data_IF_060438843130
#
_entry.id   IF_060438843130
#
_cell.length_a   1.000
_cell.length_b   1.000
_cell.length_c   1.000
_cell.angle_alpha   90.00
_cell.angle_beta   90.00
_cell.angle_gamma   90.00
#
_symmetry.space_group_name_H-M   'P 1'
#
loop_
_entity.id
_entity.type
_entity.pdbx_description
1 polymer ?
#
# COMPACT_ATOMS: atom_id res chain seq x y z
N UNK A 1 -32.01 -7.86 -52.07
CA UNK A 1 -32.52 -6.70 -52.10
C UNK A 1 -33.79 -6.95 -51.40
N UNK A 2 -35.18 -7.81 -51.75
CA UNK A 2 -35.95 -7.65 -50.98
C UNK A 2 -36.45 -8.69 -49.65
N UNK A 3 -35.06 -9.44 -49.75
CA UNK A 3 -34.71 -10.54 -48.05
C UNK A 3 -34.25 -9.69 -47.13
N UNK A 4 -33.41 -8.39 -47.31
CA UNK A 4 -32.83 -7.44 -46.43
C UNK A 4 -33.66 -6.51 -46.02
N UNK A 5 -34.63 -5.70 -46.72
CA UNK A 5 -35.94 -5.13 -45.97
C UNK A 5 -36.57 -6.21 -45.55
N UNK A 6 -37.44 -7.31 -45.56
CA UNK A 6 -38.68 -7.76 -44.71
C UNK A 6 -37.55 -8.32 -43.43
N UNK A 7 -35.93 -8.60 -43.39
CA UNK A 7 -35.37 -8.68 -41.73
C UNK A 7 -34.78 -7.42 -41.18
N UNK A 8 -34.83 -6.49 -41.41
CA UNK A 8 -34.92 -4.71 -41.17
C UNK A 8 -36.36 -4.73 -40.49
N UNK A 9 -37.21 -5.00 -41.49
CA UNK A 9 -38.91 -4.66 -40.47
C UNK A 9 -38.54 -5.34 -39.40
N UNK A 10 -38.68 -6.89 -39.37
CA UNK A 10 -38.88 -8.27 -38.51
C UNK A 10 -38.12 -6.63 -36.89
N UNK A 11 -37.06 -6.69 -37.49
CA UNK A 11 -36.33 -6.32 -36.29
C UNK A 11 -36.68 -4.93 -35.34
N UNK A 12 -37.55 -4.32 -36.37
CA UNK A 12 -37.90 -2.80 -35.66
C UNK A 12 -38.97 -2.90 -34.66
N UNK A 13 -40.18 -3.69 -35.14
CA UNK A 13 -41.43 -3.79 -34.59
C UNK A 13 -41.77 -4.15 -33.12
N UNK A 14 -40.82 -4.61 -32.35
CA UNK A 14 -41.08 -5.25 -31.18
C UNK A 14 -39.92 -4.49 -29.84
N UNK A 15 -39.08 -3.23 -30.69
CA UNK A 15 -38.04 -2.62 -29.52
C UNK A 15 -38.62 -1.80 -29.05
N UNK A 16 -39.51 -2.22 -27.47
CA UNK A 16 -39.57 -1.39 -26.53
C UNK A 16 -38.70 0.15 -26.71
N UNK A 17 -39.93 1.15 -26.32
CA UNK A 17 -38.86 2.62 -25.70
C UNK A 17 -37.32 2.59 -25.31
N UNK A 18 -36.63 3.55 -25.58
CA UNK A 18 -35.30 3.22 -25.44
C UNK A 18 -35.02 3.80 -23.76
N UNK A 19 -36.06 4.70 -22.90
CA UNK A 19 -36.37 4.65 -21.62
C UNK A 19 -36.47 3.12 -20.59
N UNK A 20 -37.14 2.49 -21.32
CA UNK A 20 -37.84 1.49 -20.53
C UNK A 20 -36.47 0.14 -20.79
N UNK A 21 -35.44 0.28 -21.78
CA UNK A 21 -34.36 -0.73 -21.91
C UNK A 21 -33.32 0.22 -21.47
N UNK A 22 -32.92 1.27 -21.28
CA UNK A 22 -31.60 2.10 -20.58
C UNK A 22 -30.99 0.93 -19.85
N UNK A 23 -31.44 0.51 -18.88
CA UNK A 23 -31.65 -0.30 -17.88
C UNK A 23 -30.35 -1.49 -18.76
N UNK A 24 -30.87 -2.29 -19.69
CA UNK A 24 -30.59 -3.54 -20.45
C UNK A 24 -29.26 -2.78 -20.98
N UNK A 25 -29.82 -1.86 -21.82
CA UNK A 25 -28.39 -1.37 -22.72
C UNK A 25 -27.30 -0.81 -21.82
N UNK A 26 -27.42 -0.50 -20.63
CA UNK A 26 -26.70 -0.32 -20.23
C UNK A 26 -25.48 -1.79 -19.31
N UNK A 27 -26.32 -2.28 -19.16
CA UNK A 27 -26.05 -3.80 -19.05
C UNK A 27 -24.94 -4.33 -19.58
N UNK A 28 -25.71 -4.37 -20.53
CA UNK A 28 -25.09 -5.02 -22.11
C UNK A 28 -23.86 -4.17 -22.75
N UNK A 29 -23.67 -2.65 -22.52
CA UNK A 29 -22.57 -2.68 -22.49
C UNK A 29 -21.56 -2.03 -22.13
N UNK A 30 -22.02 -2.64 -20.55
CA UNK A 30 -21.01 -2.86 -19.55
C UNK A 30 -20.37 -4.32 -19.13
N UNK A 31 -21.12 -5.20 -20.03
CA UNK A 31 -21.00 -6.77 -20.00
C UNK A 31 -19.87 -7.07 -21.05
N UNK A 32 -20.35 -6.17 -21.93
CA UNK A 32 -19.33 -5.98 -23.37
C UNK A 32 -18.20 -5.47 -23.52
N UNK A 33 -17.87 -4.78 -22.37
CA UNK A 33 -16.95 -3.73 -22.30
C UNK A 33 -15.90 -4.83 -21.06
N UNK A 34 -16.77 -5.39 -20.31
CA UNK A 34 -15.75 -6.39 -19.42
C UNK A 34 -15.43 -7.72 -20.37
N UNK A 35 -15.99 -7.80 -21.22
CA UNK A 35 -15.69 -9.31 -22.18
C UNK A 35 -14.30 -8.53 -23.04
N UNK A 36 -14.22 -7.47 -23.35
CA UNK A 36 -13.39 -6.71 -24.29
C UNK A 36 -12.20 -6.60 -23.33
N UNK A 37 -11.91 -6.43 -21.91
CA UNK A 37 -11.43 -6.20 -21.35
C UNK A 37 -10.61 -7.66 -21.02
N UNK A 38 -11.21 -8.88 -20.65
CA UNK A 38 -10.67 -10.20 -20.38
C UNK A 38 -9.90 -10.42 -22.14
N UNK A 39 -10.88 -10.64 -22.91
CA UNK A 39 -9.87 -10.96 -24.05
C UNK A 39 -8.34 -10.05 -24.48
N UNK A 40 -8.49 -8.99 -24.00
CA UNK A 40 -7.25 -8.12 -24.12
C UNK A 40 -6.02 -8.70 -22.74
N UNK A 41 -6.63 -9.09 -21.91
CA UNK A 41 -5.49 -9.62 -21.01
C UNK A 41 -5.33 -10.81 -21.12
N UNK A 42 -6.01 -11.50 -21.96
CA UNK A 42 -5.90 -12.70 -22.68
C UNK A 42 -4.74 -12.93 -23.92
N UNK A 43 -4.95 -11.67 -24.88
CA UNK A 43 -4.31 -11.75 -25.97
C UNK A 43 -2.43 -11.12 -25.42
N UNK A 44 -2.68 -10.27 -24.16
CA UNK A 44 -1.45 -9.71 -23.66
C UNK A 44 -0.54 -10.81 -22.95
N UNK A 45 -1.17 -11.84 -22.14
CA UNK A 45 -0.79 -13.39 -21.46
C UNK A 45 -0.20 -14.27 -22.45
N UNK A 46 -0.61 -13.86 -23.92
CA UNK A 46 -0.35 -14.79 -24.98
C UNK A 46 0.70 -14.47 -25.54
N UNK A 47 1.08 -13.07 -25.46
CA UNK A 47 2.70 -12.10 -25.79
C UNK A 47 3.53 -12.77 -25.37
N UNK A 48 3.48 -12.45 -23.99
CA UNK A 48 4.50 -13.08 -22.78
C UNK A 48 4.54 -14.44 -22.73
N UNK A 49 5.48 -14.49 -23.62
CA UNK A 49 6.20 -15.80 -23.87
C UNK A 49 6.70 -16.88 -22.79
N UNK A 50 6.09 -16.48 -21.57
CA UNK A 50 6.88 -16.96 -20.22
C UNK A 50 5.65 -16.81 -19.19
N UNK A 51 4.28 -16.69 -19.36
CA UNK A 51 3.49 -16.91 -18.67
C UNK A 51 2.90 -18.26 -17.46
N UNK A 52 3.09 -18.50 -16.50
CA UNK A 52 2.84 -19.79 -15.42
C UNK A 52 1.90 -20.37 -16.33
N UNK A 53 2.16 -21.82 -16.50
CA UNK A 53 0.43 -22.45 -17.30
C UNK A 53 -0.22 -23.06 -15.36
N UNK A 54 -1.14 -22.37 -15.49
CA UNK A 54 -1.97 -22.82 -14.31
C UNK A 54 -2.23 -24.38 -14.33
N UNK A 55 -2.12 -25.19 -13.12
CA UNK A 55 -1.87 -26.54 -13.28
C UNK A 55 -3.49 -27.11 -13.34
N UNK A 56 -3.71 -28.31 -13.93
CA UNK A 56 -4.69 -28.50 -14.16
C UNK A 56 -6.26 -29.00 -12.97
N UNK A 57 -4.72 -29.27 -11.64
CA UNK A 57 -5.38 -29.06 -10.27
C UNK A 57 -6.55 -27.41 -9.64
N UNK A 58 -5.14 -26.66 -10.44
CA UNK A 58 -6.19 -25.81 -9.78
C UNK A 58 -7.00 -24.62 -10.67
N UNK A 59 -6.92 -25.37 -12.18
CA UNK A 59 -8.26 -24.96 -13.00
C UNK A 59 -9.59 -25.89 -12.04
N UNK A 60 -9.17 -26.73 -12.03
CA UNK A 60 -10.71 -27.80 -11.21
C UNK A 60 -10.85 -27.17 -9.90
N UNK A 61 -10.11 -26.82 -8.97
CA UNK A 61 -10.46 -25.88 -7.76
C UNK A 61 -11.20 -24.76 -7.96
N UNK A 62 -10.96 -23.99 -8.98
CA UNK A 62 -11.22 -22.54 -9.65
C UNK A 62 -12.77 -22.87 -10.08
N UNK A 63 -12.90 -24.22 -11.19
CA UNK A 63 -14.42 -24.76 -11.59
C UNK A 63 -15.06 -24.73 -9.99
N UNK A 64 -14.44 -25.62 -9.12
CA UNK A 64 -15.41 -26.11 -8.26
C UNK A 64 -15.90 -24.84 -7.22
N UNK A 65 -15.00 -23.49 -7.21
CA UNK A 65 -15.09 -22.79 -6.32
C UNK A 65 -16.49 -21.48 -7.37
N UNK A 66 -16.13 -21.63 -8.70
CA UNK A 66 -17.82 -20.87 -9.17
C UNK A 66 -18.95 -21.53 -9.11
N UNK A 67 -18.92 -22.85 -8.58
CA UNK A 67 -20.20 -23.69 -8.35
C UNK A 67 -20.27 -23.34 -6.79
N UNK A 68 -19.57 -22.56 -6.45
CA UNK A 68 -20.59 -22.44 -4.76
C UNK A 68 -21.32 -21.65 -4.53
N UNK A 69 -22.57 -21.89 -4.12
CA UNK A 69 -23.37 -20.63 -3.86
C UNK A 69 -22.74 -19.62 -2.89
N UNK A 70 -22.99 -18.64 -3.04
CA UNK A 70 -22.60 -17.71 -2.13
C UNK A 70 -22.60 -17.61 -1.01
N UNK A 71 -21.72 -16.82 -0.01
CA UNK A 71 -21.39 -16.82 1.29
C UNK A 71 -22.38 -16.93 2.55
N UNK A 72 -23.55 -15.62 1.40
CA UNK A 72 -24.59 -14.93 2.29
C UNK A 72 -26.04 -15.87 2.42
N UNK A 73 -25.50 -16.85 1.03
CA UNK A 73 -26.85 -17.91 0.97
C UNK A 73 -26.45 -18.98 1.72
N UNK A 74 -25.73 -19.26 1.93
CA UNK A 74 -24.83 -20.55 3.02
C UNK A 74 -25.30 -20.09 4.28
N UNK A 75 -25.26 -19.36 4.75
CA UNK A 75 -25.08 -19.03 6.34
C UNK A 75 -27.04 -19.22 6.75
N UNK A 76 -27.09 -18.99 6.11
CA UNK A 76 -29.11 -18.46 6.44
C UNK A 76 -29.84 -20.49 6.28
N UNK A 77 -29.07 -21.47 5.49
CA UNK A 77 -29.90 -22.52 5.29
C UNK A 77 -28.86 -23.91 5.66
N UNK A 78 -29.19 -23.82 7.11
CA UNK A 78 -28.69 -24.75 7.94
C UNK A 78 -29.90 -26.02 7.87
N UNK A 79 -29.59 -26.98 6.58
CA UNK A 79 -30.60 -27.71 6.56
C UNK A 79 -30.27 -29.24 7.18
N UNK A 80 -31.11 -29.48 7.90
CA UNK A 80 -30.43 -30.77 8.68
C UNK A 80 -30.34 -32.47 7.63
N UNK A 81 -30.80 -32.28 6.32
CA UNK A 81 -30.41 -33.24 5.40
C UNK A 81 -29.24 -33.07 5.09
N UNK A 82 -28.30 -31.85 4.85
CA UNK A 82 -27.28 -31.62 4.61
C UNK A 82 -25.95 -32.23 6.11
N UNK A 83 -26.57 -32.12 7.05
CA UNK A 83 -25.61 -32.83 8.42
C UNK A 83 -26.00 -34.38 7.98
N UNK A 84 -27.13 -34.76 8.06
CA UNK A 84 -27.53 -36.56 7.37
C UNK A 84 -26.67 -36.84 6.38
N UNK A 85 -26.77 -36.18 5.41
CA UNK A 85 -25.47 -36.79 4.50
C UNK A 85 -24.22 -36.73 4.68
N UNK A 86 -23.96 -35.75 5.64
CA UNK A 86 -22.19 -35.59 6.14
C UNK A 86 -22.17 -37.04 7.19
N UNK A 87 -22.93 -37.61 7.39
CA UNK A 87 -22.99 -38.16 8.76
C UNK A 87 -22.38 -39.57 8.35
N UNK A 88 -23.77 -39.71 7.03
CA UNK A 88 -23.97 -40.98 6.80
C UNK A 88 -22.70 -41.49 5.76
N UNK A 89 -21.99 -40.49 4.90
CA UNK A 89 -20.46 -40.27 4.21
C UNK A 89 -19.80 -40.23 5.10
N UNK A 90 -18.84 -39.89 6.11
CA UNK A 90 -18.27 -40.16 7.22
C UNK A 90 -18.48 -41.86 7.51
N UNK A 91 -19.96 -42.46 8.11
CA UNK A 91 -19.95 -43.65 8.21
C UNK A 91 -19.29 -44.63 7.10
N UNK A 92 -19.97 -44.61 5.79
CA UNK A 92 -19.26 -44.86 4.57
C UNK A 92 -17.94 -45.03 4.77
N UNK A 93 -17.17 -43.91 4.87
CA UNK A 93 -15.61 -44.25 4.61
C UNK A 93 -15.16 -44.62 5.61
N UNK A 94 -15.72 -44.67 7.18
CA UNK A 94 -14.90 -45.31 8.24
C UNK A 94 -15.03 -46.96 8.03
N UNK A 95 -15.79 -47.12 7.16
CA UNK A 95 -16.44 -48.59 7.04
C UNK A 95 -15.40 -49.00 5.66
N UNK A 96 -15.54 -48.61 4.79
CA UNK A 96 -14.49 -48.91 3.45
C UNK A 96 -12.88 -48.68 4.27
N UNK A 97 -12.72 -48.02 4.73
CA UNK A 97 -11.38 -48.16 5.50
C UNK A 97 -10.99 -49.27 6.37
N UNK A 98 -12.46 -49.78 7.33
CA UNK A 98 -11.82 -50.71 8.02
C UNK A 98 -12.10 -51.47 7.21
N UNK A 99 -12.63 -52.41 6.17
CA UNK A 99 -12.64 -53.22 5.28
C UNK A 99 -11.07 -53.02 4.50
N UNK A 100 -10.49 -52.01 3.98
CA UNK A 100 -9.49 -51.64 3.60
C UNK A 100 -7.89 -51.68 4.90
N UNK A 101 -8.54 -51.72 5.99
CA UNK A 101 -7.09 -52.13 7.21
C UNK A 101 -7.41 -54.06 7.42
N UNK A 102 -8.87 -54.64 7.55
CA UNK A 102 -9.03 -55.65 7.66
C UNK A 102 -8.45 -56.36 5.95
N UNK A 103 -7.72 -56.26 5.03
CA UNK A 103 -7.49 -56.76 3.76
C UNK A 103 -5.78 -56.34 3.56
N UNK A 104 -5.04 -55.38 4.85
CA UNK A 104 -4.33 -55.20 4.67
C UNK A 104 -3.24 -56.12 5.11
N UNK A 105 -2.19 -57.12 4.50
CA UNK A 105 -1.70 -58.19 4.76
C UNK A 105 -0.17 -57.35 5.54
N UNK A 106 0.37 -56.02 5.35
CA UNK A 106 0.73 -55.17 6.18
C UNK A 106 0.35 -54.80 7.01
N UNK A 107 1.38 -55.33 8.22
CA UNK A 107 1.24 -54.59 10.09
C UNK A 107 2.36 -53.77 10.13
N UNK A 108 2.05 -52.60 10.19
CA UNK A 108 3.44 -51.81 10.62
C UNK A 108 3.62 -51.94 11.78
N UNK A 109 4.87 -51.77 12.42
CA UNK A 109 5.71 -52.13 13.87
C UNK A 109 5.43 -50.36 14.06
N UNK A 110 4.63 -50.08 15.18
CA UNK A 110 4.86 -48.68 15.94
C UNK A 110 6.61 -48.50 16.44
N UNK A 111 6.95 -47.71 15.77
CA UNK A 111 8.39 -47.88 16.22
C UNK A 111 8.44 -46.97 17.67
N UNK A 112 9.44 -47.54 18.41
CA UNK A 112 9.71 -47.14 19.96
C UNK A 112 9.96 -45.76 20.66
N UNK A 113 9.96 -45.05 19.29
CA UNK A 113 10.10 -43.74 19.54
C UNK A 113 8.66 -42.96 19.22
N UNK A 114 7.84 -43.87 18.53
CA UNK A 114 6.35 -43.42 18.54
C UNK A 114 5.69 -43.74 19.85
N UNK A 115 5.96 -44.52 20.43
CA UNK A 115 5.79 -45.45 21.69
C UNK A 115 5.81 -44.19 22.90
N UNK A 116 7.11 -43.68 22.59
CA UNK A 116 7.74 -42.76 23.58
C UNK A 116 6.56 -41.66 23.43
N UNK A 117 6.81 -40.98 22.46
CA UNK A 117 6.01 -39.80 22.16
C UNK A 117 4.62 -40.18 22.75
N UNK A 118 3.85 -41.17 22.66
CA UNK A 118 2.45 -41.20 23.13
C UNK A 118 2.79 -40.64 24.53
N UNK A 119 3.62 -41.84 25.10
CA UNK A 119 3.70 -41.92 26.60
C UNK A 119 4.18 -40.45 27.33
N UNK A 120 4.71 -39.88 26.31
CA UNK A 120 5.27 -38.52 27.24
C UNK A 120 4.02 -37.65 27.32
N UNK A 121 2.76 -37.66 26.23
CA UNK A 121 1.52 -36.63 25.97
C UNK A 121 0.34 -37.48 27.08
N UNK A 122 0.83 -38.46 27.08
CA UNK A 122 -0.53 -39.28 28.50
C UNK A 122 -0.01 -38.88 30.33
N UNK A 123 1.14 -38.53 29.81
CA UNK A 123 1.49 -37.24 31.38
C UNK A 123 1.01 -35.93 31.39
N UNK A 124 -0.40 -35.72 31.24
CA UNK A 124 -1.06 -34.36 31.74
C UNK A 124 -0.25 -34.17 32.57
N UNK A 125 0.80 -33.51 32.33
CA UNK A 125 1.06 -32.29 33.89
C UNK A 125 0.10 -31.44 33.93
N UNK A 126 -0.34 -30.79 35.17
CA UNK A 126 -1.24 -29.60 35.13
C UNK A 126 -0.64 -28.68 34.62
N UNK A 127 -1.22 -27.59 34.40
CA UNK A 127 -0.38 -26.24 33.38
C UNK A 127 0.55 -25.47 34.09
N UNK A 128 0.11 -25.78 35.43
CA UNK A 128 1.22 -24.85 36.63
C UNK A 128 2.48 -25.77 36.24
N UNK A 129 2.38 -27.09 36.62
CA UNK A 129 3.42 -27.95 36.80
C UNK A 129 4.45 -27.37 34.85
N UNK A 130 3.37 -27.61 34.23
CA UNK A 130 3.95 -27.19 32.58
C UNK A 130 4.84 -26.35 32.55
N UNK A 131 4.24 -24.55 33.51
CA UNK A 131 5.20 -23.06 33.51
C UNK A 131 5.94 -23.36 34.18
N UNK A 132 6.03 -23.90 35.04
CA UNK A 132 7.74 -24.32 35.90
C UNK A 132 8.46 -24.73 35.11
N UNK A 133 7.96 -26.04 34.93
CA UNK A 133 8.96 -26.88 33.91
C UNK A 133 10.01 -26.01 32.92
N UNK A 134 8.61 -25.14 32.31
CA UNK A 134 9.54 -23.85 31.45
C UNK A 134 10.08 -22.85 31.75
N UNK A 135 9.97 -22.54 32.64
CA UNK A 135 10.40 -21.62 33.40
C UNK A 135 11.92 -21.94 34.21
N UNK A 136 12.21 -23.48 34.38
CA UNK A 136 13.29 -24.07 34.68
C UNK A 136 14.51 -24.04 33.56
N UNK A 137 13.91 -24.91 32.60
CA UNK A 137 14.33 -24.59 30.88
C UNK A 137 14.76 -23.38 30.65
N UNK A 138 14.10 -22.70 30.75
CA UNK A 138 14.63 -21.30 29.84
C UNK A 138 15.91 -20.52 30.94
N UNK A 139 15.62 -20.75 32.04
CA UNK A 139 16.54 -20.52 32.93
C UNK A 139 18.06 -21.39 32.80
N UNK A 140 17.78 -22.66 32.54
CA UNK A 140 19.03 -23.64 32.28
C UNK A 140 19.38 -23.17 30.90
N UNK A 141 18.74 -23.29 30.08
CA UNK A 141 19.39 -22.67 28.69
C UNK A 141 19.86 -21.33 28.76
N UNK A 142 19.29 -20.39 29.48
CA UNK A 142 20.23 -19.04 29.52
C UNK A 142 21.45 -19.14 30.00
N UNK A 143 21.55 -20.05 31.72
CA UNK A 143 22.70 -20.36 32.01
C UNK A 143 23.85 -20.89 30.95
N UNK A 144 23.00 -22.25 30.26
CA UNK A 144 24.29 -22.69 29.33
C UNK A 144 24.59 -21.90 28.41
N UNK A 145 23.71 -20.62 27.74
CA UNK A 145 24.46 -19.45 26.93
C UNK A 145 25.80 -19.25 27.42
N UNK A 146 25.22 -18.29 28.78
CA UNK A 146 25.87 -17.48 29.28
C UNK A 146 27.25 -18.52 29.62
N UNK A 147 27.03 -19.36 30.33
CA UNK A 147 29.15 -20.33 30.21
C UNK A 147 29.27 -20.51 28.71
N UNK A 148 28.77 -20.92 27.87
CA UNK A 148 28.87 -20.74 26.58
C UNK A 148 29.93 -19.63 25.88
N UNK A 149 29.06 -18.52 26.04
CA UNK A 149 29.52 -17.34 25.75
C UNK A 149 31.20 -16.99 26.39
N UNK A 150 30.90 -16.90 28.21
CA UNK A 150 32.01 -17.02 28.48
C UNK A 150 32.77 -17.92 28.72
N UNK A 151 32.64 -19.51 28.00
CA UNK A 151 33.84 -19.74 27.44
C UNK A 151 34.68 -19.40 26.30
N UNK A 152 34.00 -18.71 25.37
CA UNK A 152 34.70 -18.24 23.93
C UNK A 152 35.33 -16.90 24.33
N UNK A 153 35.27 -16.79 25.39
CA UNK A 153 36.07 -15.33 25.72
C UNK A 153 37.37 -15.99 26.86
N UNK A 154 38.23 -16.09 25.75
CA UNK A 154 39.76 -16.18 25.47
C UNK A 154 40.89 -15.65 27.20
N UNK A 155 39.73 -14.40 26.87
CA UNK A 155 40.66 -13.09 27.67
C UNK A 155 39.86 -12.97 29.29
N UNK A 156 40.72 -13.34 29.85
CA UNK A 156 40.10 -12.91 31.82
C UNK A 156 40.97 -12.08 32.05
N UNK A 157 40.74 -11.04 32.09
CA UNK A 157 41.28 -9.56 32.39
C UNK A 157 41.38 -10.10 34.27
N UNK A 158 42.17 -10.01 35.05
CA UNK A 158 42.49 -9.74 36.33
C UNK A 158 42.14 -8.69 36.63
N UNK A 159 41.10 -8.52 37.13
CA UNK A 159 40.89 -7.27 38.25
C UNK A 159 41.67 -7.38 39.04
N UNK A 160 42.02 -6.04 39.50
CA UNK A 160 43.23 -5.53 40.24
C UNK A 160 42.33 -6.05 41.79
N UNK A 161 43.17 -5.92 42.99
CA UNK A 161 42.07 -6.07 43.80
C UNK A 161 41.74 -4.48 44.42
N UNK A 162 42.41 -3.59 44.21
CA UNK A 162 42.02 -1.98 43.67
C UNK A 162 40.71 -2.30 43.38
N UNK A 163 40.43 -2.36 42.05
CA UNK A 163 39.41 -2.33 41.40
C UNK A 163 38.35 -3.20 41.66
N UNK A 164 38.29 -4.26 42.50
CA UNK A 164 37.33 -5.11 43.18
C UNK A 164 36.83 -4.41 44.44
N UNK A 165 37.94 -3.51 45.41
CA UNK A 165 37.48 -2.89 46.46
C UNK A 165 36.79 -1.66 45.90
N UNK A 166 37.13 -1.15 44.60
CA UNK A 166 35.87 -0.09 44.61
C UNK A 166 34.51 -0.50 44.08
N UNK A 167 34.55 -1.30 43.01
CA UNK A 167 33.18 -2.04 43.13
C UNK A 167 32.33 -2.45 44.35
N UNK A 168 33.17 -3.06 45.61
CA UNK A 168 32.57 -3.22 46.60
C UNK A 168 32.15 -2.02 47.56
N UNK A 169 33.09 -1.25 47.43
CA UNK A 169 32.71 0.78 47.92
C UNK A 169 31.56 1.01 47.08
N UNK A 170 31.35 0.99 45.97
CA UNK A 170 30.10 1.04 45.49
C UNK A 170 28.75 0.57 45.60
N UNK A 171 28.64 -0.72 45.84
CA UNK A 171 28.11 -1.38 46.17
C UNK A 171 27.31 -1.15 47.83
N UNK A 172 27.74 -0.76 48.72
CA UNK A 172 27.58 0.11 50.07
C UNK A 172 27.00 1.09 50.14
N UNK A 173 27.66 1.69 48.95
CA UNK A 173 26.84 3.24 48.48
C UNK A 173 25.53 2.73 48.18
N UNK A 174 25.11 1.83 47.25
CA UNK A 174 24.21 1.88 46.60
C UNK A 174 23.32 0.62 48.17
N UNK A 175 22.16 1.26 48.20
CA UNK A 175 21.22 0.91 49.34
C UNK A 175 20.69 -0.40 49.07
N UNK A 176 19.43 -0.51 49.49
CA UNK A 176 17.87 -1.35 48.95
C UNK A 176 18.17 -1.37 47.81
N UNK A 177 17.77 -2.20 46.78
CA UNK A 177 17.41 -2.28 45.38
C UNK A 177 16.58 -1.05 44.73
N UNK A 178 15.20 -0.74 45.75
CA UNK A 178 14.78 0.72 45.99
C UNK A 178 15.80 1.57 45.23
N UNK A 179 16.35 1.76 46.14
CA UNK A 179 17.52 2.72 46.50
C UNK A 179 18.42 3.01 44.80
N UNK A 180 19.27 2.08 44.58
CA UNK A 180 19.30 2.44 43.33
C UNK A 180 18.66 2.38 41.86
N UNK A 181 17.28 2.02 41.97
CA UNK A 181 16.42 2.52 40.86
C UNK A 181 15.93 3.96 41.41
N UNK A 182 15.63 4.29 42.51
CA UNK A 182 15.25 5.64 42.76
C UNK A 182 16.64 6.85 41.96
N UNK A 183 17.87 6.52 42.22
CA UNK A 183 18.97 7.00 41.91
C UNK A 183 18.91 6.86 40.20
N UNK A 184 19.16 6.14 39.66
CA UNK A 184 19.36 5.64 38.61
C UNK A 184 18.52 6.56 37.70
N UNK A 185 17.22 6.20 38.31
CA UNK A 185 15.76 6.87 37.71
C UNK A 185 15.55 8.17 37.36
N UNK A 186 15.58 8.57 39.16
CA UNK A 186 15.02 10.13 39.24
C UNK A 186 16.20 10.95 39.93
N UNK A 187 16.84 10.66 40.27
CA UNK A 187 17.85 11.53 40.97
C UNK A 187 19.49 12.19 40.27
N UNK A 188 19.75 11.39 38.86
CA UNK A 188 20.34 11.49 38.08
C UNK A 188 19.93 12.26 37.14
N UNK A 189 19.08 11.97 36.79
CA UNK A 189 17.85 12.66 35.63
C UNK A 189 17.44 13.65 36.14
N UNK A 190 17.29 14.32 37.28
CA UNK A 190 16.98 15.53 37.94
C UNK A 190 18.13 16.26 38.17
N UNK A 191 19.36 15.89 38.13
CA UNK A 191 20.73 16.32 38.34
C UNK A 191 20.79 16.78 36.71
N UNK A 192 20.84 15.99 35.90
CA UNK A 192 21.35 15.93 34.55
C UNK A 192 20.23 17.24 33.72
N UNK A 193 19.00 17.19 33.81
CA UNK A 193 17.74 18.30 33.78
C UNK A 193 18.81 19.57 34.41
N UNK A 194 18.72 19.84 35.61
CA UNK A 194 19.32 21.04 36.21
C UNK A 194 20.73 21.18 35.79
N UNK A 195 21.61 20.46 35.60
CA UNK A 195 22.70 20.98 34.66
C UNK A 195 22.43 21.70 33.89
N UNK A 196 21.29 20.62 32.75
CA UNK A 196 21.07 20.95 31.22
C UNK A 196 20.29 22.61 31.47
N UNK A 197 19.66 22.71 32.12
CA UNK A 197 18.78 24.00 32.46
C UNK A 197 19.98 25.63 33.10
N UNK A 198 20.69 24.52 33.59
CA UNK A 198 22.19 25.79 34.01
C UNK A 198 22.53 26.66 33.08
N UNK A 199 22.81 25.05 32.09
CA UNK A 199 24.03 25.66 30.88
C UNK A 199 23.08 26.65 30.00
N UNK A 200 21.73 26.10 29.82
CA UNK A 200 21.10 26.50 28.54
C UNK A 200 20.90 28.09 29.37
N UNK A 201 20.40 28.54 30.64
CA UNK A 201 20.34 29.99 30.94
C UNK A 201 21.82 30.94 30.72
N UNK A 202 22.73 29.59 31.30
CA UNK A 202 23.91 30.56 31.59
C UNK A 202 24.21 31.24 30.19
N UNK A 203 23.78 30.09 28.63
CA UNK A 203 24.07 30.56 27.23
C UNK A 203 22.60 31.47 26.51
N UNK A 204 21.60 31.17 26.58
CA UNK A 204 20.58 31.89 26.45
C UNK A 204 20.62 33.39 27.31
N UNK A 205 21.06 33.45 28.65
CA UNK A 205 20.61 35.06 29.51
C UNK A 205 21.64 36.27 28.38
N UNK A 206 22.68 35.33 27.21
CA UNK A 206 23.41 36.28 26.65
C UNK A 206 22.74 37.00 25.65
N UNK A 207 21.74 36.80 25.53
CA UNK A 207 20.98 36.86 23.99
C UNK A 207 19.42 37.86 24.80
N UNK A 208 19.18 39.07 23.86
CA UNK A 208 17.46 39.88 24.51
C UNK A 208 16.66 39.39 24.17
N UNK A 209 16.75 38.74 22.88
CA UNK A 209 15.47 37.99 22.76
C UNK A 209 15.16 36.34 23.38
N UNK A 210 14.05 36.88 23.85
CA UNK A 210 13.25 35.39 24.68
C UNK A 210 11.78 35.13 23.62
N UNK A 211 12.40 34.16 23.11
CA UNK A 211 10.86 33.28 22.16
C UNK A 211 10.53 32.74 23.13
N UNK A 212 8.61 33.74 23.23
CA UNK A 212 7.71 32.70 23.25
C UNK A 212 6.84 31.77 22.10
N UNK A 213 6.90 30.51 23.00
CA UNK A 213 5.92 29.29 22.02
C UNK A 213 4.13 29.80 21.96
N UNK A 214 3.98 30.09 20.46
CA UNK A 214 2.98 30.02 20.46
C UNK A 214 1.85 29.40 20.72
N UNK A 215 0.58 29.87 21.53
CA UNK A 215 -0.68 28.52 21.88
C UNK A 215 -0.87 27.72 21.07
N UNK A 216 -0.55 27.69 19.75
CA UNK A 216 -1.09 26.98 18.76
C UNK A 216 0.49 25.70 18.85
N UNK A 217 1.36 26.29 18.67
CA UNK A 217 2.87 25.41 18.75
C UNK A 217 2.61 24.75 20.08
N UNK A 218 2.02 25.06 21.11
CA UNK A 218 2.06 23.95 22.60
C UNK A 218 0.96 22.87 22.22
N UNK A 219 -0.08 23.09 21.89
CA UNK A 219 -1.15 22.43 20.89
C UNK A 219 -0.46 21.03 20.19
N UNK A 220 0.34 21.43 19.39
CA UNK A 220 0.94 20.69 18.67
C UNK A 220 1.97 19.89 19.18
N UNK A 221 2.86 20.94 19.66
CA UNK A 221 3.82 19.77 20.67
C UNK A 221 3.27 19.70 22.01
N UNK A 222 1.70 19.06 22.26
CA UNK A 222 1.62 19.01 23.92
C UNK A 222 2.13 17.47 24.28
N UNK A 223 2.80 16.81 25.02
CA UNK A 223 3.44 16.03 25.36
C UNK A 223 2.13 14.52 25.28
N UNK A 224 2.90 13.44 24.29
CA UNK A 224 2.50 12.58 24.59
C UNK A 224 2.49 11.61 25.58
N UNK A 225 1.52 10.94 25.94
CA UNK A 225 1.76 9.59 26.82
C UNK A 225 2.72 8.38 26.37
N UNK A 226 3.41 7.80 26.81
CA UNK A 226 4.13 6.63 26.06
C UNK A 226 3.17 5.32 26.10
N UNK A 227 1.89 5.33 26.69
CA UNK A 227 0.30 4.60 26.72
C UNK A 227 -0.31 5.01 25.15
N UNK A 228 -0.09 5.99 25.39
CA UNK A 228 -0.91 6.77 24.11
C UNK A 228 0.25 6.70 22.53
N UNK A 229 1.11 6.31 22.71
CA UNK A 229 2.21 5.94 21.28
C UNK A 229 2.31 5.09 21.23
N UNK A 230 2.08 4.30 22.47
CA UNK A 230 2.24 2.53 22.30
C UNK A 230 0.45 1.95 21.08
N UNK A 231 -0.43 2.43 21.98
CA UNK A 231 -1.49 2.35 21.54
C UNK A 231 -2.33 2.93 20.01
N UNK A 232 -1.92 4.41 20.07
CA UNK A 232 -2.55 4.93 19.10
C UNK A 232 -3.82 5.41 19.15
N UNK A 233 -4.32 5.40 20.45
CA UNK A 233 -5.76 5.34 20.72
C UNK A 233 -6.66 6.66 20.07
N UNK A 234 -5.81 8.12 20.55
CA UNK A 234 -6.73 9.36 20.10
C UNK A 234 -6.83 9.25 18.52
N UNK A 235 -5.37 8.81 17.60
CA UNK A 235 -5.83 9.01 16.23
C UNK A 235 -6.27 7.69 16.12
N UNK A 236 -6.66 6.42 16.11
CA UNK A 236 -7.47 5.37 15.57
C UNK A 236 -8.97 6.29 15.98
N UNK A 237 -9.59 6.78 17.29
CA UNK A 237 -10.65 7.44 17.68
C UNK A 237 -11.11 8.46 16.58
N UNK A 238 -10.15 9.53 16.30
CA UNK A 238 -9.87 10.28 15.47
C UNK A 238 -10.30 9.75 13.97
N UNK A 239 -9.73 8.56 13.15
CA UNK A 239 -9.92 8.15 12.10
C UNK A 239 -11.16 7.26 12.13
N UNK A 240 -11.39 6.59 12.93
CA UNK A 240 -13.27 6.29 12.84
C UNK A 240 -14.35 7.02 12.91
N UNK A 241 -14.36 8.63 13.56
CA UNK A 241 -14.92 9.43 13.83
C UNK A 241 -15.02 10.11 12.42
N UNK A 242 -14.31 10.40 11.47
CA UNK A 242 -14.01 10.59 9.93
C UNK A 242 -14.38 9.72 9.21
N UNK A 243 -14.39 8.38 9.51
CA UNK A 243 -15.07 7.64 8.66
C UNK A 243 -16.04 7.62 8.74
N UNK A 244 -16.89 7.20 9.97
CA UNK A 244 -18.09 7.50 10.20
C UNK A 244 -18.89 8.70 9.91
N UNK A 245 -18.41 10.31 9.62
CA UNK A 245 -18.69 11.51 8.90
C UNK A 245 -18.60 10.84 7.49
N UNK A 246 -17.83 10.52 6.99
CA UNK A 246 -17.53 10.15 5.33
C UNK A 246 -18.58 9.11 4.63
N UNK A 247 -18.44 8.21 5.75
CA UNK A 247 -20.64 6.78 5.35
C UNK A 247 -21.25 7.66 5.50
N UNK A 248 -21.99 8.52 7.16
CA UNK A 248 -22.74 9.71 6.66
C UNK A 248 -23.02 10.34 5.50
N UNK A 249 -21.78 11.11 4.92
CA UNK A 249 -21.76 12.05 3.94
C UNK A 249 -22.11 11.05 2.46
N UNK A 250 -21.51 9.67 2.61
CA UNK A 250 -21.78 9.10 1.40
C UNK A 250 -23.56 8.79 1.23
N UNK A 251 -23.77 8.84 2.32
CA UNK A 251 -25.64 7.89 2.32
C UNK A 251 -26.65 9.12 1.92
N UNK A 252 -25.74 10.35 1.48
CA UNK A 252 -26.75 11.20 1.19
C UNK A 252 -25.78 11.90 0.07
N UNK A 253 -25.93 11.28 -1.57
CA UNK A 253 -25.71 11.89 -2.96
C UNK A 253 -25.98 13.28 -2.99
N UNK A 254 -26.72 13.67 -2.41
CA UNK A 254 -26.66 14.89 -2.85
C UNK A 254 -26.51 16.60 -1.33
N UNK A 255 -25.31 16.84 -1.10
CA UNK A 255 -25.03 17.77 -0.59
C UNK A 255 -24.85 19.21 -1.10
N UNK A 256 -25.73 20.41 -1.85
CA UNK A 256 -25.41 21.51 -1.92
C UNK A 256 -25.27 21.72 -0.95
N UNK A 257 -23.45 22.30 -1.61
CA UNK A 257 -22.51 23.20 -1.22
C UNK A 257 -23.20 24.77 -0.88
N UNK A 258 -24.05 25.36 0.31
CA UNK A 258 -24.46 26.48 0.72
C UNK A 258 -23.56 27.09 0.30
N UNK A 259 -23.09 27.99 -1.15
CA UNK A 259 -22.34 28.94 -1.02
C UNK A 259 -22.56 30.36 -0.01
N UNK A 260 -21.58 30.37 1.11
CA UNK A 260 -21.83 31.31 2.54
C UNK A 260 -22.28 32.64 1.34
N UNK A 261 -23.29 33.33 1.97
CA UNK A 261 -24.30 34.49 1.49
C UNK A 261 -23.12 35.67 0.75
N UNK A 262 -21.86 35.89 0.98
CA UNK A 262 -20.46 36.92 0.41
C UNK A 262 -20.14 36.15 -0.74
N UNK A 263 -20.18 35.17 -1.21
CA UNK A 263 -19.90 34.77 -2.79
C UNK A 263 -20.59 35.21 -3.80
N UNK A 264 -20.57 37.10 -4.16
CA UNK A 264 -21.00 37.40 -5.10
C UNK A 264 -20.09 37.21 -6.93
N UNK A 265 -18.65 36.30 -6.41
CA UNK A 265 -18.63 36.42 -7.64
C UNK A 265 -18.02 35.00 -8.17
N UNK A 266 -19.50 33.79 -7.51
CA UNK A 266 -19.42 32.65 -8.86
C UNK A 266 -20.05 32.55 -10.01
N UNK A 267 -21.34 33.55 -10.35
CA UNK A 267 -22.32 33.31 -11.11
C UNK A 267 -21.76 33.66 -12.50
N UNK A 268 -20.08 34.22 -12.31
CA UNK A 268 -19.78 34.59 -13.81
C UNK A 268 -18.30 33.95 -14.10
N UNK A 269 -17.46 32.76 -13.53
CA UNK A 269 -16.70 32.40 -14.14
C UNK A 269 -17.20 31.15 -14.93
N UNK A 270 -16.95 31.22 -15.93
CA UNK A 270 -17.37 30.69 -17.40
C UNK A 270 -16.52 28.78 -17.26
N UNK A 271 -16.75 28.20 -16.95
CA UNK A 271 -16.52 26.79 -16.82
C UNK A 271 -15.23 26.27 -17.39
N UNK A 272 -15.32 26.61 -18.50
CA UNK A 272 -13.43 26.75 -19.35
C UNK A 272 -12.54 27.31 -18.45
N UNK A 273 -12.84 28.51 -17.95
CA UNK A 273 -11.54 29.03 -17.17
C UNK A 273 -11.08 28.30 -15.80
N UNK A 274 -12.51 27.61 -15.23
CA UNK A 274 -12.07 26.97 -14.09
C UNK A 274 -10.90 26.00 -14.52
N UNK A 275 -11.21 25.01 -15.67
CA UNK A 275 -10.73 23.73 -16.17
C UNK A 275 -9.27 24.22 -16.32
N UNK A 276 -9.15 24.82 -17.12
CA UNK A 276 -8.21 26.24 -17.17
C UNK A 276 -6.74 26.40 -16.27
N UNK A 277 -7.57 26.65 -15.24
CA UNK A 277 -6.79 27.03 -14.06
C UNK A 277 -6.57 25.85 -13.16
N UNK A 278 -7.29 24.81 -13.06
CA UNK A 278 -6.71 23.75 -12.32
C UNK A 278 -5.83 23.03 -12.90
N UNK A 279 -5.88 22.66 -14.94
CA UNK A 279 -5.02 21.94 -15.11
C UNK A 279 -3.28 23.14 -14.65
N UNK A 280 -3.47 24.15 -14.92
CA UNK A 280 -2.16 25.04 -14.95
C UNK A 280 -1.77 24.78 -13.38
N UNK A 281 -2.85 24.96 -12.46
CA UNK A 281 -2.14 24.54 -10.72
C UNK A 281 -1.68 22.96 -10.62
N UNK A 282 -2.68 22.02 -11.35
CA UNK A 282 -1.60 20.79 -11.65
C UNK A 282 -0.45 20.29 -12.15
N UNK A 283 -0.20 21.30 -13.03
CA UNK A 283 1.38 21.36 -14.03
C UNK A 283 1.93 22.12 -12.91
N UNK A 284 2.41 22.49 -12.22
CA UNK A 284 2.64 23.60 -11.61
C UNK A 284 2.62 22.95 -10.26
N UNK A 285 2.32 21.90 -9.69
CA UNK A 285 2.61 21.41 -8.68
C UNK A 285 3.32 20.18 -8.77
N UNK A 286 3.70 19.29 -10.01
CA UNK A 286 4.13 18.06 -11.13
C UNK A 286 5.59 19.04 -11.02
N UNK A 287 5.79 20.69 -11.60
CA UNK A 287 6.64 20.61 -11.82
C UNK A 287 7.69 20.67 -10.26
N UNK A 288 7.01 21.72 -9.27
CA UNK A 288 7.67 21.63 -7.86
C UNK A 288 7.72 20.03 -7.30
N UNK A 289 7.51 19.49 -7.44
CA UNK A 289 7.75 18.01 -7.09
C UNK A 289 9.11 17.55 -7.56
N UNK A 290 8.67 17.67 -8.97
CA UNK A 290 10.18 17.04 -9.73
C UNK A 290 11.18 17.80 -9.72
N UNK A 291 11.23 19.22 -8.76
CA UNK A 291 12.67 19.95 -8.73
C UNK A 291 12.94 19.65 -7.00
N UNK A 292 11.89 19.23 -6.81
CA UNK A 292 12.40 18.59 -5.29
C UNK A 292 12.64 17.21 -4.82
N UNK A 293 12.42 16.60 -6.21
CA UNK A 293 12.97 14.88 -6.19
C UNK A 293 14.34 15.14 -6.58
N UNK A 294 14.69 16.51 -7.90
CA UNK A 294 16.55 16.64 -8.18
C UNK A 294 16.84 16.94 -7.15
N UNK A 295 16.04 18.60 -6.65
CA UNK A 295 17.45 18.48 -5.57
C UNK A 295 17.71 17.81 -4.29
N UNK A 296 17.28 16.98 -3.93
CA UNK A 296 17.44 15.37 -3.17
C UNK A 296 18.59 14.86 -3.62
N UNK A 297 17.93 14.24 -4.92
CA UNK A 297 19.35 13.46 -5.57
C UNK A 297 20.83 14.15 -5.50
N UNK A 298 20.62 15.95 -5.88
CA UNK A 298 22.09 16.21 -6.16
C UNK A 298 22.81 15.77 -4.43
N UNK A 299 21.83 17.10 -3.05
CA UNK A 299 22.08 16.89 -2.09
C UNK A 299 22.80 15.19 -1.50
N UNK A 300 21.93 13.87 -1.97
CA UNK A 300 22.32 12.96 -2.06
C UNK A 300 23.80 12.44 -2.39
N UNK A 301 24.15 12.84 -3.31
CA UNK A 301 25.11 12.99 -4.94
C UNK A 301 26.56 13.89 -4.01
N UNK A 302 26.37 14.53 -3.35
CA UNK A 302 27.19 15.80 -2.52
C UNK A 302 27.87 15.20 -1.24
N UNK A 303 26.90 14.21 -0.48
CA UNK A 303 27.23 13.71 0.41
C UNK A 303 27.97 12.32 0.13
N UNK A 304 27.94 11.58 -1.04
CA UNK A 304 28.29 10.24 -1.69
C UNK A 304 29.69 10.66 -0.99
N UNK A 305 30.48 9.95 -0.38
CA UNK A 305 32.02 9.89 0.06
C UNK A 305 32.51 8.53 -0.66
N UNK A 306 31.61 7.97 -2.01
CA UNK A 306 32.03 7.17 -2.38
C UNK A 306 33.13 7.04 -3.83
N UNK A 307 34.47 7.70 -3.40
CA UNK A 307 35.27 7.77 -4.41
C UNK A 307 35.95 6.51 -4.63
N UNK A 308 35.60 5.59 -6.01
CA UNK A 308 35.58 4.77 -6.57
C UNK A 308 37.38 4.93 -6.99
N UNK A 309 38.76 4.04 -6.34
CA UNK A 309 39.72 3.88 -6.97
C UNK A 309 39.76 3.66 -8.69
N UNK A 310 38.85 4.20 -9.38
CA UNK A 310 39.37 3.43 -10.81
C UNK A 310 41.07 2.95 -11.11
N UNK A 311 41.60 1.86 -10.95
CA UNK A 311 42.57 1.78 -11.27
C UNK A 311 43.58 2.43 -12.97
N UNK A 312 44.04 3.59 -12.74
CA UNK A 312 44.48 4.46 -13.49
C UNK A 312 45.53 3.84 -14.37
N UNK A 313 45.37 2.21 -14.92
CA UNK A 313 46.40 1.73 -16.30
C UNK A 313 46.37 2.99 -16.98
N UNK A 314 47.02 3.85 -17.03
CA UNK A 314 47.19 4.74 -18.14
C UNK A 314 47.97 4.00 -19.44
N UNK A 315 47.75 3.69 -20.33
CA UNK A 315 48.58 4.92 -21.48
C UNK A 315 48.31 6.53 -21.60
N UNK A 316 49.22 7.02 -21.61
CA UNK A 316 49.28 8.21 -21.65
C UNK A 316 48.64 8.50 -23.24
N UNK A 317 47.51 9.26 -23.48
CA UNK A 317 46.96 9.58 -24.66
C UNK A 317 47.38 11.22 -24.50
N UNK A 318 47.88 12.28 -25.25
CA UNK A 318 47.85 13.80 -25.14
C UNK A 318 46.77 14.37 -24.67
N UNK A 319 46.80 15.35 -23.63
CA UNK A 319 46.25 16.60 -23.62
C UNK A 319 45.87 17.09 -24.74
N UNK A 320 44.74 17.81 -25.07
CA UNK A 320 44.41 18.72 -26.21
C UNK A 320 43.97 17.79 -27.32
N UNK A 321 42.95 16.87 -26.69
CA UNK A 321 42.12 15.94 -28.30
C UNK A 321 40.78 15.90 -27.68
N UNK A 322 39.63 16.70 -28.07
CA UNK A 322 38.14 16.14 -27.95
C UNK A 322 38.06 14.73 -27.56
N UNK A 323 37.46 14.12 -26.81
CA UNK A 323 37.19 12.82 -26.85
C UNK A 323 36.25 12.64 -27.56
N UNK A 324 36.38 11.93 -28.71
CA UNK A 324 35.22 11.85 -29.36
C UNK A 324 34.80 10.36 -29.29
N UNK A 325 33.43 10.12 -28.93
CA UNK A 325 32.77 8.92 -28.69
C UNK A 325 32.72 8.50 -29.82
N UNK A 326 32.81 7.67 -30.78
CA UNK A 326 32.25 6.90 -31.89
C UNK A 326 31.27 6.52 -31.84
N UNK A 327 30.54 7.46 -32.34
CA UNK A 327 28.66 7.12 -32.94
C UNK A 327 28.32 7.84 -31.75
N UNK A 328 28.58 8.84 -30.73
CA UNK A 328 27.85 9.76 -30.17
C UNK A 328 26.91 10.92 -30.82
N UNK A 329 27.85 11.44 -32.07
CA UNK A 329 26.75 12.20 -33.15
C UNK A 329 25.60 11.42 -33.76
N UNK A 330 26.23 9.93 -34.19
CA UNK A 330 24.65 9.28 -34.53
C UNK A 330 23.85 9.24 -33.20
N UNK A 331 24.02 8.82 -32.46
CA UNK A 331 23.22 8.62 -31.16
C UNK A 331 22.58 10.03 -31.16
N UNK A 332 22.66 11.38 -30.60
CA UNK A 332 22.28 12.53 -30.86
C UNK A 332 21.21 12.51 -31.75
N UNK A 333 21.67 12.69 -33.19
CA UNK A 333 21.15 12.29 -34.39
C UNK A 333 20.14 11.94 -34.56
N UNK A 334 20.31 10.57 -34.31
CA UNK A 334 18.57 9.52 -33.67
C UNK A 334 17.64 10.09 -32.53
N UNK A 335 18.16 10.52 -31.96
CA UNK A 335 17.39 11.31 -30.86
C UNK A 335 16.35 12.56 -31.04
N UNK A 336 17.70 13.62 -31.56
CA UNK A 336 16.79 14.46 -32.29
C UNK A 336 15.77 14.10 -33.54
N UNK A 337 15.85 13.22 -34.18
CA UNK A 337 15.04 12.72 -35.40
C UNK A 337 13.94 11.68 -35.00
N UNK A 338 13.86 10.93 -33.45
CA UNK A 338 12.94 10.44 -32.89
C UNK A 338 12.01 11.52 -32.22
N UNK A 339 12.15 12.86 -31.70
CA UNK A 339 11.24 14.00 -31.16
C UNK A 339 11.28 14.83 -32.43
N UNK A 340 11.90 14.74 -33.14
CA UNK A 340 10.70 15.35 -34.27
C UNK A 340 9.53 14.84 -34.56
N UNK A 341 9.61 13.61 -35.21
CA UNK A 341 8.54 12.53 -35.18
C UNK A 341 7.74 12.57 -34.20
N UNK A 342 7.98 12.87 -32.90
CA UNK A 342 7.22 12.64 -31.77
C UNK A 342 6.07 14.15 -31.75
N UNK A 343 6.80 14.64 -32.28
CA UNK A 343 6.40 16.34 -32.20
C UNK A 343 5.40 16.87 -33.50
N UNK A 344 6.02 15.98 -34.97
CA UNK A 344 5.01 15.74 -35.82
C UNK A 344 3.69 15.16 -35.89
N UNK A 345 3.69 13.80 -34.97
CA UNK A 345 2.79 12.73 -35.00
C UNK A 345 1.94 13.32 -34.01
N UNK A 346 2.46 14.55 -33.13
CA UNK A 346 1.42 15.22 -31.64
C UNK A 346 0.84 15.82 -32.53
N UNK A 347 1.41 17.08 -33.79
CA UNK A 347 0.41 17.97 -34.52
C UNK A 347 -0.20 17.42 -35.45
N UNK A 348 -0.36 15.89 -35.75
CA UNK A 348 -0.80 15.39 -37.11
C UNK A 348 -2.20 15.26 -36.06
N UNK A 349 -1.73 14.27 -34.86
CA UNK A 349 -2.78 13.92 -33.96
C UNK A 349 -3.54 15.26 -33.21
N UNK A 350 -3.05 16.49 -33.09
CA UNK A 350 -3.85 17.49 -32.93
C UNK A 350 -4.81 18.25 -33.85
N UNK A 351 -4.34 17.92 -34.89
CA UNK A 351 -5.06 18.04 -36.91
C UNK A 351 -6.25 17.34 -36.83
N UNK A 352 -6.17 16.36 -36.70
CA UNK A 352 -7.02 15.25 -37.21
C UNK A 352 -8.05 15.07 -36.07
N UNK A 353 -7.71 14.95 -34.78
CA UNK A 353 -8.42 15.27 -33.74
C UNK A 353 -8.96 16.20 -32.67
N UNK A 354 -8.31 17.10 -32.86
CA UNK A 354 -9.30 18.78 -32.67
C UNK A 354 -10.48 18.26 -33.44
N UNK A 355 -11.76 18.59 -32.52
CA UNK A 355 -13.22 19.11 -33.04
C UNK A 355 -12.68 20.46 -33.51
N UNK A 356 -13.01 20.60 -34.97
CA UNK A 356 -13.31 22.27 -35.87
C UNK A 356 -14.08 22.52 -34.62
N UNK A 357 -14.31 23.55 -33.89
CA UNK A 357 -15.51 24.43 -33.26
C UNK A 357 -15.30 25.31 -34.18
N UNK A 358 -16.66 25.18 -35.57
CA UNK A 358 -17.31 25.75 -36.10
C UNK A 358 -18.21 26.91 -34.94
N UNK A 359 -17.76 27.91 -35.05
CA UNK A 359 -18.32 29.22 -33.84
C UNK A 359 -19.52 29.37 -34.95
N UNK A 360 -20.84 28.46 -33.95
CA UNK A 360 -21.99 29.02 -34.54
C UNK A 360 -21.97 31.03 -34.43
N UNK A 361 -21.89 31.14 -35.54
CA UNK A 361 -22.21 32.52 -35.90
C UNK A 361 -23.83 32.54 -35.28
N UNK A 362 -24.72 33.11 -34.34
CA UNK A 362 -25.29 33.84 -34.13
C UNK A 362 -25.85 34.72 -35.11
N UNK A 363 -27.14 34.11 -35.29
CA UNK A 363 -28.10 34.99 -35.81
C UNK A 363 -28.19 35.05 -37.58
N UNK A 364 -28.22 33.84 -38.41
CA UNK A 364 -28.70 33.75 -39.60
C UNK A 364 -30.14 33.34 -40.14
N UNK A 365 -30.91 34.26 -39.59
CA UNK A 365 -32.32 34.16 -40.13
C UNK A 365 -32.62 34.39 -41.67
N UNK A 366 -33.09 32.91 -41.91
CA UNK A 366 -33.44 32.54 -43.62
C UNK A 366 -34.72 33.30 -43.55
N UNK A 367 -34.39 34.73 -44.40
CA UNK A 367 -35.33 35.06 -44.49
C UNK A 367 -36.63 34.52 -45.71
N UNK A 368 -37.68 34.07 -45.61
CA UNK A 368 -37.88 33.94 -46.99
C UNK A 368 -38.60 34.81 -47.88
N UNK A 369 -38.06 35.23 -49.48
CA UNK A 369 -38.48 35.88 -50.08
C UNK A 369 -40.18 36.17 -50.32
N UNK A 370 -40.87 37.19 -49.98
CA UNK A 370 -42.13 37.09 -50.38
C UNK A 370 -42.41 36.69 -51.75
N UNK A 371 -42.87 35.49 -52.47
CA UNK A 371 -43.39 35.38 -53.87
C UNK A 371 -44.26 36.25 -54.61
N UNK A 372 -44.51 36.91 -55.52
CA UNK A 372 -45.49 37.70 -55.84
C UNK A 372 -46.33 36.90 -56.71
N UNK A 373 -47.76 37.14 -56.69
CA UNK A 373 -48.64 36.71 -57.56
C UNK A 373 -48.73 37.40 -58.67
N UNK A 374 -48.24 37.46 -59.85
CA UNK A 374 -48.86 37.80 -60.85
C UNK A 374 -50.25 37.37 -61.53
N UNK A 375 -51.30 38.51 -61.48
CA UNK A 375 -52.90 37.89 -61.59
C UNK A 375 -52.62 38.57 -63.52
N UNK A 376 -52.25 37.78 -64.40
CA UNK A 376 -52.79 38.27 -65.74
C UNK A 376 -53.74 37.09 -66.10
#
# INVERSE_FOLDING_TARGET
MRQDKERYEFMMEDRKPIYERVGQMQLERYEKEKLRKQQQHEEERKKLRSAPAISRESQRIVAAMKNRVPITDRVNSIDDQTLMEKEKAKRRFMEVKKEELEDCTFQPQVNPVSKKIVQSKTKQQSFFERQKMYEAREKMKQEYMSKTEQAQYNFKPSISKTSNDICKKNLNRAGTMEDIYDRLTNRDKKRMDHIKTEIAEQYYSKFSFHPTINQVSNVIAAPTDLEELVNNSKSKRIKEELTLKVMEKENYSFQPTLVSQNDKYLQDRKPYAVINEQEKFLKQKEIKRAKALIELECEQLQECTFQPTINEGKPSLEADTPIVIKGLGRHIERRERAKRIEEERRERNEEVFRPKVYSKKVGGATIMEPFSFNYN
#
